data_IF_682209094387
#
_entry.id   IF_682209094387
#
_cell.length_a   1.000
_cell.length_b   1.000
_cell.length_c   1.000
_cell.angle_alpha   90.00
_cell.angle_beta   90.00
_cell.angle_gamma   90.00
#
_symmetry.space_group_name_H-M   'P 1'
#
loop_
_entity.id
_entity.type
_entity.pdbx_description
1 polymer ?
#
# COMPACT_ATOMS: atom_id res chain seq x y z
N UNK A 1 -8.34 16.98 -7.55
CA UNK A 1 -8.96 15.86 -6.68
C UNK A 1 -10.85 16.73 -6.42
N UNK A 2 -11.60 15.70 -6.68
CA UNK A 2 -12.80 16.26 -6.60
C UNK A 2 -12.86 15.81 -5.80
N UNK A 3 -13.31 14.75 -4.54
CA UNK A 3 -13.53 14.15 -3.33
C UNK A 3 -12.32 13.56 -2.17
N UNK A 4 -12.49 13.42 -1.12
CA UNK A 4 -11.62 12.94 -0.49
C UNK A 4 -12.33 12.10 0.50
N UNK A 5 -11.92 10.61 0.61
CA UNK A 5 -12.61 9.86 2.23
C UNK A 5 -11.98 9.16 2.66
N UNK A 6 -11.89 9.25 3.66
CA UNK A 6 -11.43 9.11 4.71
C UNK A 6 -12.20 7.76 5.50
N UNK A 7 -11.68 6.80 5.61
CA UNK A 7 -12.34 5.35 6.74
C UNK A 7 -11.37 5.45 7.81
N UNK A 8 -11.84 5.85 8.61
CA UNK A 8 -10.91 5.62 10.04
C UNK A 8 -11.68 4.38 10.97
N UNK A 9 -10.45 3.76 11.52
CA UNK A 9 -10.83 2.61 12.70
C UNK A 9 -11.08 3.23 14.03
N UNK A 10 -11.49 4.18 14.41
CA UNK A 10 -11.64 4.30 15.80
C UNK A 10 -10.33 4.78 15.73
N UNK A 11 -9.47 5.67 15.72
CA UNK A 11 -8.10 6.26 15.78
C UNK A 11 -8.64 7.23 17.69
N UNK A 12 -7.63 6.49 18.62
CA UNK A 12 -7.60 7.75 19.46
C UNK A 12 -6.97 9.21 20.08
N UNK A 13 -6.54 9.63 18.21
CA UNK A 13 -6.09 10.46 18.58
C UNK A 13 -7.18 11.57 17.73
N UNK A 14 -6.12 12.89 17.57
CA UNK A 14 -6.46 13.99 16.62
C UNK A 14 -7.02 13.23 14.89
N UNK A 15 -7.21 12.56 14.65
CA UNK A 15 -6.99 11.54 12.88
C UNK A 15 -8.29 12.31 12.28
N UNK A 16 -9.32 12.00 13.27
CA UNK A 16 -10.50 12.15 12.15
C UNK A 16 -10.82 13.86 12.12
N UNK A 17 -10.73 14.44 13.41
CA UNK A 17 -10.83 15.94 13.45
C UNK A 17 -9.83 16.59 12.00
N UNK A 18 -8.78 15.85 12.37
CA UNK A 18 -7.56 16.44 10.92
C UNK A 18 -8.20 16.38 9.73
N UNK A 19 -8.81 15.37 9.63
CA UNK A 19 -9.48 14.97 8.31
C UNK A 19 -10.57 15.66 7.98
N UNK A 20 -11.54 16.10 8.72
CA UNK A 20 -12.75 16.62 8.61
C UNK A 20 -12.35 18.41 8.40
N UNK A 21 -11.53 18.74 9.17
CA UNK A 21 -10.90 20.27 9.09
C UNK A 21 -10.61 20.35 7.38
N UNK A 22 -9.94 19.16 6.87
CA UNK A 22 -9.17 18.93 5.37
C UNK A 22 -10.04 18.63 4.68
N UNK A 23 -11.69 18.94 5.13
CA UNK A 23 -12.60 18.63 3.98
C UNK A 23 -13.33 17.33 3.54
N UNK A 24 -12.36 15.89 4.38
CA UNK A 24 -12.49 15.21 3.99
C UNK A 24 -14.29 14.86 4.81
N UNK A 25 -14.96 13.81 3.80
CA UNK A 25 -15.94 13.23 4.34
C UNK A 25 -15.17 12.10 5.25
N UNK A 26 -14.97 11.85 6.43
CA UNK A 26 -14.86 10.76 7.22
C UNK A 26 -16.28 9.83 7.81
N UNK A 27 -15.54 8.89 7.55
CA UNK A 27 -16.75 7.23 7.87
C UNK A 27 -15.63 6.25 9.31
N UNK A 28 -16.32 6.08 10.16
CA UNK A 28 -15.89 5.25 11.52
C UNK A 28 -16.54 4.05 11.31
N UNK A 29 -15.61 2.89 11.08
CA UNK A 29 -15.93 1.49 10.76
C UNK A 29 -14.90 0.63 11.27
N UNK A 30 -15.69 -0.32 12.43
CA UNK A 30 -14.30 -1.03 12.92
C UNK A 30 -13.40 -2.32 11.44
N UNK A 31 -12.09 -2.29 12.05
CA UNK A 31 -11.24 -2.81 11.03
C UNK A 31 -11.17 -4.54 11.09
N UNK A 32 -11.60 -5.02 9.46
CA UNK A 32 -11.74 -6.35 9.47
C UNK A 32 -10.57 -6.50 8.70
N UNK A 33 -10.46 -6.29 7.73
CA UNK A 33 -8.80 -6.49 6.85
C UNK A 33 -8.63 -5.39 5.69
N UNK A 34 -7.62 -5.05 5.32
CA UNK A 34 -7.18 -3.65 4.34
C UNK A 34 -7.72 -3.86 3.09
N UNK A 35 -8.36 -5.26 2.97
CA UNK A 35 -8.70 -5.11 1.05
C UNK A 35 -10.89 -5.11 1.24
N UNK A 36 -11.36 -5.31 2.83
CA UNK A 36 -12.65 -4.80 2.87
C UNK A 36 -12.44 -3.89 3.21
N UNK A 37 -11.60 -3.13 4.03
CA UNK A 37 -11.88 -1.55 4.20
C UNK A 37 -11.62 -0.70 2.96
N UNK A 38 -10.57 -1.10 2.24
CA UNK A 38 -10.55 -0.38 0.77
C UNK A 38 -11.82 -0.49 -0.20
N UNK A 39 -12.15 -2.04 -0.23
CA UNK A 39 -12.97 -2.08 -0.75
C UNK A 39 -14.54 -1.39 -0.38
N UNK A 40 -14.91 -0.80 0.48
CA UNK A 40 -15.85 -0.32 1.66
C UNK A 40 -15.94 0.95 1.53
N UNK A 41 -14.53 1.47 1.31
CA UNK A 41 -14.18 3.08 1.18
C UNK A 41 -14.24 2.79 -0.41
N UNK A 42 -14.16 2.50 -1.55
CA UNK A 42 -14.55 2.70 -2.87
C UNK A 42 -15.78 2.55 -3.25
N UNK A 43 -16.49 1.56 -2.22
CA UNK A 43 -17.92 1.87 -2.83
C UNK A 43 -18.62 3.42 -2.80
N UNK A 44 -17.82 4.06 -1.55
CA UNK A 44 -18.45 5.39 -1.74
C UNK A 44 -17.88 5.96 -2.60
N UNK A 45 -16.93 6.03 -3.40
CA UNK A 45 -16.68 7.19 -4.03
C UNK A 45 -17.95 7.77 -4.90
N UNK A 46 -17.92 8.76 -5.14
CA UNK A 46 -18.96 9.24 -6.08
C UNK A 46 -18.01 9.21 -7.83
N UNK A 47 -16.99 9.69 -7.82
CA UNK A 47 -16.30 9.51 -9.26
C UNK A 47 -15.75 7.54 -9.62
N UNK A 48 -15.46 7.85 -10.72
CA UNK A 48 -15.35 6.15 -11.11
C UNK A 48 -13.44 5.89 -11.39
N UNK A 49 -12.88 7.28 -11.24
CA UNK A 49 -11.36 7.15 -10.98
C UNK A 49 -11.09 7.43 -9.42
N UNK A 50 -10.14 6.24 -8.85
CA UNK A 50 -10.17 6.44 -7.67
C UNK A 50 -8.62 6.53 -7.02
N UNK A 51 -8.23 7.06 -6.03
CA UNK A 51 -6.33 6.58 -5.90
C UNK A 51 -7.09 6.38 -4.40
N UNK A 52 -6.21 5.15 -4.01
CA UNK A 52 -6.47 4.41 -2.82
C UNK A 52 -4.85 5.26 -2.29
N UNK A 53 -5.04 5.36 -0.45
CA UNK A 53 -3.93 5.98 -0.26
C UNK A 53 -3.94 5.15 0.80
N UNK A 54 -2.45 4.27 1.89
CA UNK A 54 -2.56 4.11 2.80
C UNK A 54 -1.93 5.22 3.88
N UNK A 55 -2.20 4.91 5.25
CA UNK A 55 -1.99 6.23 6.16
C UNK A 55 -0.47 6.36 6.47
N UNK A 56 0.16 5.85 6.11
CA UNK A 56 1.57 5.89 5.36
C UNK A 56 2.27 6.41 4.22
N UNK A 57 1.09 6.57 3.50
CA UNK A 57 1.35 7.40 1.89
C UNK A 57 1.28 8.78 1.62
N UNK A 58 1.71 9.49 0.80
CA UNK A 58 1.34 10.60 0.44
C UNK A 58 1.74 11.30 -1.00
N UNK A 59 1.20 12.29 -1.31
CA UNK A 59 1.30 12.30 -3.13
C UNK A 59 2.17 13.79 -2.75
N UNK A 60 3.14 13.86 -3.56
CA UNK A 60 4.24 15.04 -3.38
C UNK A 60 3.46 16.05 -4.85
N UNK A 61 4.01 17.08 -4.86
CA UNK A 61 3.49 18.01 -5.72
C UNK A 61 3.87 17.29 -7.59
N UNK A 62 4.61 17.02 -7.96
CA UNK A 62 4.79 16.40 -9.03
C UNK A 62 3.76 14.74 -9.31
N UNK A 63 3.40 14.07 -8.62
CA UNK A 63 2.43 13.11 -8.65
C UNK A 63 0.86 13.51 -8.10
N UNK A 64 0.99 14.59 -7.98
CA UNK A 64 -0.49 15.24 -8.38
C UNK A 64 -0.37 15.87 -9.51
N UNK A 65 0.17 16.76 -9.85
CA UNK A 65 0.33 17.35 -11.29
C UNK A 65 0.16 16.27 -12.31
N UNK A 66 0.62 15.29 -12.30
CA UNK A 66 0.87 13.63 -13.01
C UNK A 66 -0.65 13.44 -13.26
N UNK A 67 -1.42 12.90 -12.24
CA UNK A 67 -2.61 12.26 -12.19
C UNK A 67 -3.65 13.86 -12.27
N UNK A 68 -3.06 14.61 -12.17
CA UNK A 68 -4.49 15.94 -12.85
C UNK A 68 -4.82 16.12 -13.67
N UNK A 69 -3.16 15.84 -14.67
CA UNK A 69 -3.18 16.09 -16.20
C UNK A 69 -3.43 14.65 -16.46
N UNK A 70 -3.28 13.14 -16.78
CA UNK A 70 -3.99 12.52 -16.75
C UNK A 70 -4.70 11.85 -17.71
N UNK A 71 -4.63 11.64 -18.59
CA UNK A 71 -5.52 10.53 -19.64
C UNK A 71 -5.70 9.50 -19.55
N UNK A 72 -6.17 8.93 -19.47
CA UNK A 72 -6.22 7.30 -19.41
C UNK A 72 -5.76 6.48 -20.35
N UNK A 73 -6.64 6.85 -21.54
CA UNK A 73 -5.62 6.24 -23.14
C UNK A 73 -6.31 4.70 -23.10
N UNK A 74 -7.16 4.36 -22.85
CA UNK A 74 -7.85 3.15 -22.57
C UNK A 74 -7.53 2.19 -21.08
N UNK A 75 -6.57 2.58 -20.38
CA UNK A 75 -6.18 2.03 -19.25
C UNK A 75 -6.97 1.99 -18.31
N UNK A 76 -7.21 0.94 -17.60
CA UNK A 76 -8.44 1.07 -16.70
C UNK A 76 -7.23 1.15 -15.07
N UNK A 77 -6.15 0.89 -14.96
CA UNK A 77 -5.41 1.76 -13.41
C UNK A 77 -4.10 1.82 -14.11
N UNK A 78 -3.04 2.54 -12.80
CA UNK A 78 -1.65 3.10 -13.18
C UNK A 78 -0.64 2.46 -11.86
N UNK A 79 -0.09 1.84 -12.27
CA UNK A 79 1.33 1.73 -11.50
C UNK A 79 2.11 2.67 -10.89
N UNK A 80 2.16 3.26 -9.83
CA UNK A 80 3.05 3.75 -9.27
C UNK A 80 4.74 3.03 -8.23
N UNK A 81 5.27 3.70 -8.44
CA UNK A 81 6.43 3.36 -8.03
C UNK A 81 6.65 4.14 -6.78
N UNK A 82 6.62 3.69 -5.46
CA UNK A 82 7.42 4.10 -4.08
C UNK A 82 8.23 4.71 -4.11
N UNK A 83 8.50 5.82 -3.24
CA UNK A 83 9.82 5.95 -2.85
C UNK A 83 9.75 6.37 -1.05
N UNK A 84 10.34 5.29 -0.55
CA UNK A 84 10.60 5.04 0.79
C UNK A 84 11.10 5.75 1.46
N UNK A 85 10.93 6.02 2.59
CA UNK A 85 11.70 6.72 3.43
C UNK A 85 11.93 5.88 5.09
N UNK A 86 13.34 5.95 5.38
CA UNK A 86 12.96 5.45 6.51
C UNK A 86 14.33 6.23 7.47
N UNK A 87 13.46 6.40 8.79
CA UNK A 87 14.64 7.39 9.51
C UNK A 87 15.01 8.30 8.79
N UNK A 88 13.81 9.27 8.05
CA UNK A 88 14.31 10.61 7.40
C UNK A 88 15.25 11.10 6.05
N UNK A 89 15.28 9.27 5.89
CA UNK A 89 16.01 9.40 4.60
C UNK A 89 15.37 8.47 3.39
N UNK A 90 15.43 8.83 2.40
CA UNK A 90 14.61 7.81 1.28
C UNK A 90 15.85 6.87 0.62
N UNK A 91 15.36 5.44 0.96
CA UNK A 91 15.90 4.64 0.93
C UNK A 91 16.09 4.38 -1.01
N UNK A 92 17.29 4.35 -1.63
CA UNK A 92 17.55 3.79 -2.46
C UNK A 92 18.08 2.76 -3.48
N UNK A 93 17.91 1.76 -2.07
CA UNK A 93 18.81 0.13 -2.74
C UNK A 93 18.14 -0.40 -2.51
N UNK A 94 18.76 -1.29 -1.90
CA UNK A 94 17.74 -2.78 -1.12
C UNK A 94 16.83 -3.56 -1.99
N UNK A 95 16.21 -3.14 -2.96
CA UNK A 95 15.04 -3.63 -3.94
C UNK A 95 14.12 -2.64 -3.73
N UNK A 96 13.82 -1.67 -2.76
CA UNK A 96 13.18 -0.55 -2.22
C UNK A 96 12.52 -0.07 -3.51
N UNK A 97 13.42 0.31 -4.26
CA UNK A 97 13.38 1.44 -5.50
C UNK A 97 13.00 0.70 -6.19
N UNK A 98 12.44 -0.62 -6.43
CA UNK A 98 11.47 -1.45 -7.33
C UNK A 98 9.94 -1.53 -6.66
N UNK A 99 9.77 -1.29 -5.19
CA UNK A 99 8.47 -1.07 -4.87
C UNK A 99 7.72 -0.35 -5.69
N UNK A 100 6.40 -1.17 -6.24
CA UNK A 100 5.23 -0.32 -7.09
C UNK A 100 3.91 -0.88 -6.59
N UNK A 101 3.16 0.24 -6.78
CA UNK A 101 1.76 -0.47 -5.99
C UNK A 101 0.84 -0.02 -7.06
N UNK A 102 -0.37 -0.61 -7.25
CA UNK A 102 -1.11 -0.17 -8.17
C UNK A 102 -2.17 0.72 -6.80
N UNK A 103 -2.50 2.16 -7.22
CA UNK A 103 -3.19 2.78 -6.29
C UNK A 103 -4.44 3.62 -7.29
N UNK A 104 -4.18 4.53 -7.98
CA UNK A 104 -4.87 4.43 -9.20
C UNK A 104 -5.45 4.02 -10.22
N UNK A 105 -6.84 3.98 -10.06
CA UNK A 105 -7.18 3.01 -11.06
C UNK A 105 -8.87 3.40 -11.32
N UNK A 106 -9.87 3.02 -12.22
CA UNK A 106 -11.46 2.90 -12.67
C UNK A 106 -11.99 1.93 -11.86
N UNK A 107 -12.79 2.28 -10.46
CA UNK A 107 -13.31 1.36 -9.30
C UNK A 107 -14.06 0.28 -10.38
N UNK A 108 -14.83 0.45 -11.50
CA UNK A 108 -15.70 -0.42 -12.12
C UNK A 108 -15.29 -1.54 -12.68
N UNK A 109 -13.84 -1.35 -13.10
CA UNK A 109 -12.87 -2.38 -13.64
C UNK A 109 -11.45 -2.55 -12.71
N UNK A 110 -12.08 -2.71 -11.13
CA UNK A 110 -10.57 -2.82 -10.41
C UNK A 110 -11.11 -2.88 -9.19
N UNK A 111 -11.14 -3.98 -8.50
CA UNK A 111 -11.21 -4.34 -6.89
C UNK A 111 -10.05 -4.76 -6.03
N UNK A 112 -9.98 -4.81 -5.08
CA UNK A 112 -9.18 -5.90 -3.95
C UNK A 112 -9.86 -7.34 -3.88
N UNK A 113 -9.30 -8.38 -3.93
CA UNK A 113 -9.49 -9.71 -3.95
C UNK A 113 -9.12 -9.89 -2.54
N UNK A 114 -10.48 -10.74 -1.93
CA UNK A 114 -10.22 -11.79 -0.52
C UNK A 114 -9.10 -11.86 -0.15
N UNK A 115 -7.52 -11.81 -0.33
CA UNK A 115 -6.35 -12.49 -0.38
C UNK A 115 -5.66 -11.38 1.00
N UNK A 116 -5.51 -12.56 2.03
CA UNK A 116 -4.75 -12.87 3.41
C UNK A 116 -3.41 -11.94 2.87
N UNK A 117 -2.80 -11.98 1.90
CA UNK A 117 -1.07 -11.58 1.96
C UNK A 117 -0.92 -10.64 0.81
N UNK A 118 -1.76 -10.82 -0.30
CA UNK A 118 -1.08 -9.34 -1.36
C UNK A 118 -2.30 -8.74 -1.72
N UNK A 119 -2.26 -7.34 -1.23
CA UNK A 119 -3.64 -6.31 -1.63
C UNK A 119 -3.22 -5.64 -2.66
N UNK A 120 -3.33 -6.71 -3.81
CA UNK A 120 -2.99 -5.89 -4.86
C UNK A 120 -3.94 -6.01 -5.86
N UNK A 121 -4.87 -4.69 -6.56
CA UNK A 121 -5.85 -4.24 -7.23
C UNK A 121 -5.92 -5.51 -7.94
N UNK A 122 -7.02 -5.90 -8.40
CA UNK A 122 -7.06 -6.96 -9.99
C UNK A 122 -8.01 -6.04 -10.70
N UNK A 123 -7.55 -5.79 -11.97
CA UNK A 123 -7.58 -4.95 -12.57
C UNK A 123 -8.79 -6.08 -13.92
N UNK A 124 -9.59 -5.60 -14.10
CA UNK A 124 -10.10 -5.75 -15.85
C UNK A 124 -10.03 -5.15 -17.10
N UNK A 125 -9.04 -5.28 -17.65
CA UNK A 125 -8.07 -4.74 -18.38
C UNK A 125 -6.73 -4.07 -18.45
N UNK A 126 -6.00 -3.46 -19.44
CA UNK A 126 -5.00 -3.10 -19.57
C UNK A 126 -4.39 -1.57 -18.52
N UNK A 127 -3.49 -1.87 -17.83
CA UNK A 127 -2.59 -1.13 -17.15
C UNK A 127 -1.37 -0.27 -17.62
N UNK A 128 -1.60 0.93 -17.03
CA UNK A 128 -0.39 2.22 -17.12
C UNK A 128 1.17 2.34 -16.05
N UNK A 129 1.82 3.28 -16.25
CA UNK A 129 2.62 3.41 -14.97
C UNK A 129 2.64 5.24 -14.94
N UNK A 130 2.91 5.68 -14.22
CA UNK A 130 3.00 6.94 -13.45
C UNK A 130 4.70 7.24 -13.62
N UNK A 131 4.93 8.05 -13.58
CA UNK A 131 6.46 8.68 -13.83
C UNK A 131 7.18 9.04 -12.78
N UNK A 132 6.05 9.87 -11.69
CA UNK A 132 6.34 10.68 -10.56
C UNK A 132 5.68 9.68 -9.62
N UNK A 133 6.48 9.18 -8.02
CA UNK A 133 7.04 8.77 -7.17
C UNK A 133 5.57 8.74 -6.08
N UNK A 134 5.09 7.68 -4.98
CA UNK A 134 4.37 7.54 -4.23
C UNK A 134 5.27 7.79 -2.86
N UNK A 135 5.30 8.97 -2.02
CA UNK A 135 5.96 9.09 -0.91
C UNK A 135 5.34 8.00 0.00
N UNK A 136 6.05 7.11 0.74
CA UNK A 136 6.37 6.00 1.81
C UNK A 136 6.92 6.27 2.34
N UNK A 137 6.13 6.24 4.09
CA UNK A 137 6.91 5.87 5.21
C UNK A 137 6.33 4.92 6.08
N UNK A 138 6.77 3.92 5.77
CA UNK A 138 6.36 2.19 6.40
C UNK A 138 6.60 2.42 7.71
N UNK A 139 8.08 3.59 8.92
CA UNK A 139 8.01 2.77 9.57
C UNK A 139 8.08 4.06 10.27
N UNK A 140 7.77 4.46 11.65
CA UNK A 140 7.82 5.77 12.64
C UNK A 140 9.90 6.06 13.23
N UNK A 141 9.64 4.37 13.73
CA UNK A 141 11.20 4.34 14.45
C UNK A 141 11.05 3.18 14.41
N UNK A 142 12.30 2.69 14.84
CA UNK A 142 13.09 1.08 14.82
C UNK A 142 12.20 -0.03 15.67
N UNK A 143 11.73 1.02 17.01
CA UNK A 143 10.95 0.12 17.74
C UNK A 143 9.44 -0.58 17.17
N UNK A 144 8.74 0.26 16.86
CA UNK A 144 7.62 0.32 15.25
C UNK A 144 8.38 -0.78 14.20
N UNK A 145 9.60 -0.39 13.65
CA UNK A 145 9.90 -1.59 12.83
C UNK A 145 9.90 -3.03 13.31
N UNK A 146 10.65 -2.87 14.58
CA UNK A 146 10.59 -4.33 15.26
C UNK A 146 9.66 -5.24 15.46
N UNK A 147 8.57 -4.08 16.01
CA UNK A 147 7.15 -4.75 16.28
C UNK A 147 6.35 -5.26 15.18
N UNK A 148 6.64 -4.40 13.84
CA UNK A 148 5.98 -4.93 12.71
C UNK A 148 6.31 -6.42 11.83
N UNK A 149 8.23 -6.25 11.96
CA UNK A 149 8.45 -7.68 11.66
C UNK A 149 8.12 -8.70 12.35
N UNK A 150 7.99 -8.57 13.51
CA UNK A 150 7.17 -9.49 14.81
C UNK A 150 6.19 -10.03 14.17
N UNK A 151 5.10 -8.94 14.15
CA UNK A 151 3.48 -9.50 13.42
C UNK A 151 3.46 -9.92 12.25
N UNK A 152 4.35 -9.65 11.48
CA UNK A 152 4.24 -9.69 9.67
C UNK A 152 4.92 -11.25 10.07
N UNK A 153 6.01 -11.73 10.50
CA UNK A 153 6.81 -13.05 10.68
C UNK A 153 5.84 -14.07 11.50
N UNK A 154 4.97 -13.54 12.70
CA UNK A 154 3.93 -14.24 13.00
C UNK A 154 3.02 -15.04 12.10
N UNK A 155 2.46 -13.84 11.47
CA UNK A 155 1.35 -13.69 10.76
C UNK A 155 1.75 -15.07 9.49
N UNK A 156 2.40 -14.68 8.81
CA UNK A 156 3.77 -15.60 7.89
C UNK A 156 3.71 -17.00 8.33
N UNK A 157 4.07 -16.95 9.42
CA UNK A 157 4.09 -18.64 9.78
C UNK A 157 3.06 -19.52 10.27
N UNK A 158 1.84 -18.39 10.58
CA UNK A 158 0.36 -19.04 10.31
C UNK A 158 -0.07 -19.50 8.95
N UNK A 159 0.22 -19.09 8.59
CA UNK A 159 -0.17 -18.96 7.13
C UNK A 159 0.29 -20.06 6.38
N UNK A 160 1.72 -20.33 6.31
CA UNK A 160 2.72 -21.32 5.63
C UNK A 160 2.21 -23.03 6.99
N UNK A 161 1.55 -22.63 7.88
CA UNK A 161 1.18 -24.30 8.62
C UNK A 161 0.03 -24.27 8.07
N UNK A 162 -1.12 -23.49 7.79
CA UNK A 162 -2.69 -23.67 7.19
C UNK A 162 -2.13 -23.94 6.27
N UNK A 163 -1.21 -23.88 5.50
CA UNK A 163 -0.93 -24.56 4.03
C UNK A 163 -0.27 -25.58 4.05
N UNK A 164 0.10 -26.32 4.99
CA UNK A 164 0.75 -27.62 5.37
C UNK A 164 2.00 -27.54 4.96
N UNK A 165 2.58 -26.14 4.70
CA UNK A 165 4.62 -26.25 4.48
C UNK A 165 5.13 -26.01 6.24
N UNK A 166 5.89 -27.53 5.67
CA UNK A 166 6.92 -27.43 6.84
C UNK A 166 7.81 -26.78 6.67
N UNK A 167 8.65 -26.36 7.56
CA UNK A 167 10.10 -25.65 7.37
C UNK A 167 11.02 -26.49 7.40
N UNK A 168 11.79 -26.79 6.02
CA UNK A 168 12.90 -27.42 6.43
C UNK A 168 13.97 -26.90 6.58
N UNK A 169 14.78 -27.01 7.20
CA UNK A 169 16.24 -26.55 7.18
C UNK A 169 17.18 -25.80 6.96
N UNK A 170 16.61 -26.75 5.72
CA UNK A 170 17.85 -26.14 4.62
C UNK A 170 18.03 -25.03 3.84
N UNK A 171 16.11 -24.14 3.86
CA UNK A 171 16.18 -22.76 3.18
C UNK A 171 16.02 -21.98 4.52
N UNK A 172 15.87 -22.08 6.06
CA UNK A 172 16.56 -21.68 6.74
C UNK A 172 17.48 -21.44 7.15
N UNK A 173 18.67 -22.26 6.20
CA UNK A 173 19.99 -22.02 6.43
C UNK A 173 20.35 -20.85 5.14
N UNK A 174 19.90 -21.40 3.83
CA UNK A 174 20.45 -20.71 2.54
C UNK A 174 20.06 -19.05 2.45
N UNK A 175 18.77 -19.37 2.54
CA UNK A 175 17.58 -17.84 2.38
C UNK A 175 18.35 -16.88 3.35
N UNK A 176 18.66 -16.51 4.63
CA UNK A 176 18.94 -15.56 5.21
C UNK A 176 20.14 -14.78 4.24
N UNK A 177 21.73 -16.15 4.12
CA UNK A 177 22.83 -15.33 3.95
C UNK A 177 22.69 -15.12 2.25
N UNK A 178 21.70 -15.69 1.38
CA UNK A 178 21.14 -15.52 0.12
C UNK A 178 20.58 -14.08 -0.13
N UNK A 179 19.71 -13.96 0.65
CA UNK A 179 18.87 -12.94 0.75
C UNK A 179 19.92 -11.55 1.23
N UNK A 180 20.81 -11.62 2.34
CA UNK A 180 21.70 -10.74 2.45
C UNK A 180 23.10 -10.17 1.05
N UNK A 181 23.53 -11.44 0.72
CA UNK A 181 24.12 -11.41 -0.66
C UNK A 181 23.38 -10.35 -1.80
N UNK A 182 22.44 -11.06 -2.17
CA UNK A 182 21.29 -10.05 -3.21
C UNK A 182 20.85 -8.68 -2.65
N UNK A 183 20.74 -8.30 -1.23
CA UNK A 183 20.55 -6.71 -0.75
C UNK A 183 21.44 -6.03 -0.63
N UNK A 184 22.44 -6.66 -0.56
CA UNK A 184 23.69 -5.59 0.19
C UNK A 184 25.09 -5.27 -1.12
N UNK A 185 25.04 -6.29 -1.98
CA UNK A 185 26.04 -6.60 -3.31
C UNK A 185 25.69 -6.30 -4.18
N UNK A 186 24.67 -7.47 -5.14
CA UNK A 186 24.00 -7.20 -6.03
C UNK A 186 22.86 -6.35 -6.10
#
# INVERSE_FOLDING_TARGET
FGEVIVVDSFSGDRTVEIARRAGATVFQRAYASPPDQKNWAVARARNDWVLVLDADEWLDGALRREIELLVPGGKTGFWIYRRSEYLGRAIRGCGWQRDRVLRLYDRRRGHYPAALVHEEVVLDGPSGRLRARLGHRPYRDVAHHLQKIDAYTAKGARQALERGLRAPWLPLMVHPPFRFIRMYIL
#
